data_IF_007917274055
#
_entry.id   IF_007917274055
#
_cell.length_a   1.000
_cell.length_b   1.000
_cell.length_c   1.000
_cell.angle_alpha   90.00
_cell.angle_beta   90.00
_cell.angle_gamma   90.00
#
_symmetry.space_group_name_H-M   'P 1'
#
loop_
_entity.id
_entity.type
_entity.pdbx_description
1 polymer ?
#
# COMPACT_ATOMS: atom_id res chain seq x y z
N UNK A 1 9.16 22.55 -16.07
CA UNK A 1 7.46 23.07 -16.74
C UNK A 1 6.59 21.92 -16.74
N UNK A 2 5.39 22.36 -16.36
CA UNK A 2 3.84 22.03 -16.02
C UNK A 2 4.26 20.97 -17.52
N UNK A 3 4.19 19.59 -17.47
CA UNK A 3 3.94 18.55 -18.40
C UNK A 3 3.79 17.11 -18.55
N UNK A 4 3.08 16.54 -19.25
CA UNK A 4 3.06 15.28 -19.34
C UNK A 4 4.78 14.50 -19.38
N UNK A 5 5.34 13.61 -18.78
CA UNK A 5 6.37 12.94 -18.66
C UNK A 5 6.73 12.30 -17.73
N UNK A 6 7.36 11.65 -17.97
CA UNK A 6 7.85 9.98 -17.28
C UNK A 6 8.21 10.60 -15.81
N UNK A 7 8.29 12.11 -15.27
CA UNK A 7 8.65 11.93 -13.50
C UNK A 7 7.86 11.21 -12.84
N UNK A 8 8.28 10.67 -11.70
CA UNK A 8 7.93 10.51 -10.83
C UNK A 8 7.75 11.69 -9.38
N UNK A 9 8.19 13.08 -9.62
CA UNK A 9 7.62 14.15 -9.42
C UNK A 9 7.02 15.15 -10.55
N UNK A 10 6.12 15.87 -9.96
CA UNK A 10 5.82 16.65 -10.96
C UNK A 10 6.32 18.07 -11.06
N UNK A 11 6.12 19.60 -11.66
CA UNK A 11 6.78 20.12 -12.11
C UNK A 11 6.77 21.33 -10.59
N UNK A 12 5.90 20.77 -9.64
CA UNK A 12 5.42 22.00 -8.50
C UNK A 12 5.84 21.11 -7.64
N UNK A 13 7.10 19.69 -7.15
CA UNK A 13 7.32 18.72 -6.29
C UNK A 13 6.29 17.96 -5.60
N UNK A 14 5.03 17.91 -6.41
CA UNK A 14 3.51 16.80 -5.75
C UNK A 14 4.41 15.52 -6.17
N UNK A 15 4.41 13.86 -5.00
CA UNK A 15 4.94 13.01 -5.18
C UNK A 15 3.88 12.27 -6.67
N UNK A 16 3.75 11.80 -7.34
CA UNK A 16 3.08 10.90 -8.30
C UNK A 16 3.13 9.04 -7.52
N UNK A 17 2.46 8.67 -8.03
CA UNK A 17 2.05 6.98 -7.31
C UNK A 17 3.45 6.20 -7.64
N UNK A 18 4.19 6.84 -8.73
CA UNK A 18 5.84 6.16 -9.11
C UNK A 18 6.24 6.65 -7.80
N UNK A 19 6.73 7.82 -7.20
CA UNK A 19 7.59 8.31 -5.87
C UNK A 19 7.37 7.56 -4.95
N UNK A 20 6.21 7.11 -4.40
CA UNK A 20 5.04 6.39 -3.17
C UNK A 20 6.10 4.82 -3.62
N UNK A 21 5.83 4.47 -4.79
CA UNK A 21 6.27 3.33 -4.82
C UNK A 21 8.15 2.98 -5.03
N UNK A 22 8.66 4.25 -5.28
CA UNK A 22 10.49 4.26 -5.28
C UNK A 22 10.86 3.86 -4.27
N UNK A 23 10.04 4.84 -3.36
CA UNK A 23 10.51 4.82 -2.23
C UNK A 23 10.01 2.94 -1.12
N UNK A 24 9.22 2.58 -2.02
CA UNK A 24 9.10 0.91 -1.33
C UNK A 24 10.25 0.24 -1.89
N UNK A 25 10.53 -0.05 -3.66
CA UNK A 25 11.32 -0.67 -4.12
C UNK A 25 12.83 -0.45 -3.92
N UNK A 26 12.91 0.78 -3.20
CA UNK A 26 14.45 1.67 -2.55
C UNK A 26 14.66 1.21 -1.36
N UNK A 27 13.56 0.67 -0.51
CA UNK A 27 13.99 0.37 1.05
C UNK A 27 15.23 -0.26 1.09
N UNK A 28 16.01 -0.16 2.31
CA UNK A 28 17.09 -1.45 2.11
C UNK A 28 17.13 -2.89 2.47
N UNK A 29 15.64 -3.25 3.21
CA UNK A 29 15.47 -4.27 3.52
C UNK A 29 13.96 -4.11 2.08
N UNK A 30 14.04 -5.01 0.92
CA UNK A 30 12.63 -5.14 0.32
C UNK A 30 12.47 -7.01 0.52
N UNK A 31 11.29 -7.13 0.40
CA UNK A 31 10.55 -8.52 0.17
C UNK A 31 10.01 -8.34 -1.26
N UNK A 32 10.31 -9.16 -2.00
CA UNK A 32 9.71 -9.08 -3.61
C UNK A 32 8.89 -10.32 -4.04
N UNK A 33 8.11 -10.86 -4.24
CA UNK A 33 7.64 -11.39 -4.71
C UNK A 33 7.21 -11.77 -6.86
N UNK A 34 8.01 -13.15 -7.23
CA UNK A 34 8.20 -13.03 -9.06
C UNK A 34 7.49 -13.95 -9.39
N UNK A 35 7.24 -14.38 -10.05
CA UNK A 35 6.61 -15.19 -10.96
C UNK A 35 7.55 -15.87 -11.68
N UNK A 36 8.03 -17.17 -11.94
CA UNK A 36 8.94 -17.46 -13.06
C UNK A 36 8.89 -19.40 -13.33
N UNK A 37 8.30 -19.30 -14.60
CA UNK A 37 8.18 -20.82 -14.77
C UNK A 37 6.87 -21.49 -13.85
N UNK A 38 6.26 -20.86 -13.76
CA UNK A 38 4.57 -21.33 -13.08
C UNK A 38 4.76 -21.33 -11.74
N UNK A 39 6.00 -20.69 -11.13
CA UNK A 39 6.07 -20.68 -9.44
C UNK A 39 6.24 -19.15 -8.79
N UNK A 40 6.07 -19.04 -8.36
CA UNK A 40 6.29 -17.75 -7.42
C UNK A 40 7.27 -17.52 -6.14
N UNK A 41 8.57 -17.09 -6.70
CA UNK A 41 9.21 -17.05 -5.73
C UNK A 41 9.48 -15.67 -5.27
N UNK A 42 9.69 -16.03 -3.84
CA UNK A 42 9.74 -15.24 -2.60
C UNK A 42 11.23 -15.01 -2.23
N UNK A 43 11.81 -13.30 -2.89
CA UNK A 43 12.87 -13.03 -2.50
C UNK A 43 12.88 -11.96 -1.35
N UNK A 44 13.98 -11.84 -0.41
CA UNK A 44 14.47 -10.79 0.37
C UNK A 44 15.74 -10.43 0.38
N UNK A 45 15.50 -8.60 -0.05
CA UNK A 45 17.03 -8.01 -0.20
C UNK A 45 17.48 -7.13 0.86
N UNK A 46 18.82 -7.15 1.32
CA UNK A 46 19.57 -6.66 1.99
C UNK A 46 20.50 -5.80 1.70
N UNK A 47 20.64 -4.70 1.18
CA UNK A 47 21.15 -3.71 1.15
C UNK A 47 22.11 -2.87 2.38
N UNK A 48 22.32 -3.88 3.88
CA UNK A 48 22.50 -3.47 4.58
C UNK A 48 23.93 -3.73 5.39
N UNK A 49 25.03 -3.52 5.58
CA UNK A 49 25.98 -4.04 6.10
C UNK A 49 26.06 -4.78 7.13
N UNK A 50 24.81 -5.49 7.36
CA UNK A 50 24.53 -6.15 8.77
C UNK A 50 23.64 -7.61 8.01
N UNK A 51 24.06 -8.53 8.48
CA UNK A 51 23.00 -10.14 8.53
C UNK A 51 21.73 -10.02 9.51
N UNK A 52 21.25 -10.31 9.61
CA UNK A 52 19.43 -10.29 10.56
C UNK A 52 18.63 -11.62 10.50
N UNK A 53 18.01 -11.55 11.81
CA UNK A 53 16.96 -13.38 11.50
C UNK A 53 15.36 -12.37 11.19
N UNK A 54 14.89 -12.84 10.58
CA UNK A 54 13.33 -12.35 10.20
C UNK A 54 12.07 -13.69 9.89
N UNK A 55 11.26 -13.58 10.49
CA UNK A 55 9.81 -14.51 10.18
C UNK A 55 9.65 -14.07 8.75
N UNK A 56 9.56 -14.76 8.05
CA UNK A 56 8.62 -14.24 6.60
C UNK A 56 7.45 -15.32 6.74
N UNK A 57 6.45 -14.45 6.38
CA UNK A 57 5.07 -15.00 6.58
C UNK A 57 4.62 -14.87 5.38
N UNK A 58 3.66 -15.92 4.83
CA UNK A 58 3.27 -16.13 3.16
C UNK A 58 2.00 -16.05 3.48
N UNK A 59 0.48 -15.89 2.94
CA UNK A 59 -0.94 -16.10 2.96
C UNK A 59 -1.25 -16.37 1.78
N UNK A 60 -1.68 -17.00 1.15
CA UNK A 60 -3.07 -16.52 0.24
C UNK A 60 -4.68 -16.54 0.50
N UNK A 61 -5.04 -15.08 0.01
CA UNK A 61 -6.05 -14.38 0.93
C UNK A 61 -6.84 -14.83 -0.95
N UNK A 62 -8.36 -14.91 -0.17
CA UNK A 62 -9.25 -14.67 -1.39
C UNK A 62 -9.65 -12.97 -1.15
N UNK A 63 -10.28 -12.30 -1.92
CA UNK A 63 -11.27 -10.97 -1.50
C UNK A 63 -11.63 -10.55 -0.56
N UNK A 64 -12.57 -11.56 -0.01
CA UNK A 64 -13.20 -11.17 1.13
C UNK A 64 -12.29 -11.71 2.59
N UNK A 65 -11.20 -11.86 2.44
CA UNK A 65 -10.43 -11.79 3.49
C UNK A 65 -10.21 -13.24 4.63
N UNK A 66 -10.90 -14.23 3.41
CA UNK A 66 -10.35 -15.79 4.06
C UNK A 66 -8.90 -15.97 3.68
N UNK A 67 -8.48 -16.81 4.64
CA UNK A 67 -7.08 -17.60 4.47
C UNK A 67 -7.13 -18.36 4.05
N UNK A 68 -6.55 -19.03 2.68
CA UNK A 68 -7.06 -19.99 2.28
C UNK A 68 -5.53 -21.35 2.20
N UNK A 69 -4.34 -20.44 2.45
CA UNK A 69 -3.11 -21.23 2.90
C UNK A 69 -2.05 -20.04 3.96
N UNK A 70 -1.21 -20.85 5.08
CA UNK A 70 -0.60 -19.89 5.10
C UNK A 70 0.89 -20.51 5.34
N UNK A 71 1.77 -19.85 5.54
CA UNK A 71 3.13 -20.48 5.50
C UNK A 71 3.73 -18.87 6.24
N UNK A 72 4.80 -19.81 7.45
CA UNK A 72 5.72 -19.09 7.82
C UNK A 72 6.88 -20.14 8.47
N UNK A 73 8.24 -18.96 8.23
CA UNK A 73 9.67 -19.56 8.17
C UNK A 73 10.51 -18.63 8.71
N UNK A 74 11.49 -19.05 9.27
CA UNK A 74 12.80 -18.14 10.18
C UNK A 74 13.62 -18.15 8.98
N UNK A 75 13.95 -16.98 8.68
CA UNK A 75 14.95 -16.58 7.41
C UNK A 75 16.23 -15.91 8.15
N UNK A 76 17.65 -16.41 7.79
CA UNK A 76 18.56 -15.75 8.21
C UNK A 76 18.77 -14.80 6.95
N UNK A 77 19.08 -13.66 6.95
CA UNK A 77 19.02 -13.04 5.80
C UNK A 77 21.00 -12.18 5.63
N UNK A 78 21.76 -12.66 5.19
CA UNK A 78 23.05 -12.34 4.93
C UNK A 78 22.85 -10.71 4.39
N UNK A 79 23.93 -10.12 4.61
CA UNK A 79 24.30 -8.70 4.57
C UNK A 79 24.87 -8.72 2.95
N UNK A 80 24.20 -7.49 2.25
CA UNK A 80 24.53 -7.49 0.70
C UNK A 80 24.11 -8.26 -0.10
N UNK A 81 22.91 -8.88 0.13
CA UNK A 81 22.25 -10.34 -0.36
C UNK A 81 21.02 -10.04 -0.90
N UNK A 82 20.72 -10.77 -2.06
CA UNK A 82 19.06 -11.31 -2.48
C UNK A 82 18.65 -12.53 -2.09
N UNK A 83 18.22 -13.28 -0.89
CA UNK A 83 18.34 -14.21 -0.28
C UNK A 83 16.63 -15.04 -1.03
N UNK A 84 16.93 -16.29 -1.74
CA UNK A 84 15.40 -16.65 -2.34
C UNK A 84 14.97 -17.27 -0.84
N UNK A 85 14.20 -16.76 -0.44
CA UNK A 85 13.70 -17.39 0.84
C UNK A 85 12.69 -18.47 0.70
N UNK A 86 11.93 -18.20 -0.22
CA UNK A 86 11.00 -19.62 -0.51
C UNK A 86 10.07 -19.60 -1.88
N UNK A 87 10.16 -20.56 -2.35
CA UNK A 87 9.55 -20.99 -3.78
C UNK A 87 8.06 -21.65 -3.51
N UNK A 88 7.17 -21.26 -4.30
CA UNK A 88 5.46 -22.24 -4.55
C UNK A 88 5.16 -22.63 -5.96
N UNK A 89 4.72 -23.48 -5.97
CA UNK A 89 4.20 -23.94 -7.27
C UNK A 89 2.77 -23.18 -7.24
N UNK A 90 2.39 -22.12 -8.42
CA UNK A 90 1.05 -22.10 -8.84
C UNK A 90 0.19 -23.12 -8.82
N UNK A 91 0.03 -24.37 -9.09
CA UNK A 91 -0.16 -25.11 -9.23
C UNK A 91 -0.74 -25.32 -7.25
N UNK A 92 -0.10 -25.41 -6.49
CA UNK A 92 -0.37 -25.49 -4.76
C UNK A 92 -1.70 -24.51 -4.73
N UNK A 93 -1.13 -23.48 -5.17
CA UNK A 93 -1.47 -21.97 -4.92
C UNK A 93 -3.31 -21.68 -5.48
N UNK A 94 -3.46 -22.26 -6.50
CA UNK A 94 -4.21 -22.57 -7.17
C UNK A 94 -4.91 -23.73 -7.65
N UNK A 95 -5.09 -24.82 -6.63
CA UNK A 95 -5.68 -26.04 -6.64
C UNK A 95 -7.43 -25.93 -6.66
N UNK A 96 -7.99 -24.88 -5.56
CA UNK A 96 -8.98 -25.17 -5.51
C UNK A 96 -9.51 -23.28 -5.63
N UNK A 97 -8.67 -22.50 -6.29
CA UNK A 97 -9.19 -20.81 -6.65
C UNK A 97 -8.81 -20.45 -7.67
N UNK A 98 -9.59 -19.97 -8.36
CA UNK A 98 -9.47 -19.04 -9.72
C UNK A 98 -7.94 -17.81 -9.28
N UNK A 99 -7.18 -17.35 -10.37
CA UNK A 99 -6.60 -16.48 -10.74
C UNK A 99 -7.33 -15.13 -10.25
N UNK A 100 -8.44 -14.82 -10.14
CA UNK A 100 -9.33 -13.93 -10.05
C UNK A 100 -9.76 -13.18 -9.22
N UNK A 101 -9.52 -14.62 -8.23
CA UNK A 101 -10.80 -14.60 -6.88
C UNK A 101 -9.59 -14.28 -5.42
N UNK A 102 -8.10 -14.69 -5.63
CA UNK A 102 -7.00 -14.96 -4.95
C UNK A 102 -6.01 -13.78 -5.15
N UNK A 103 -5.03 -13.63 -3.81
CA UNK A 103 -3.60 -12.70 -4.14
C UNK A 103 -2.69 -13.45 -3.34
N UNK A 104 -1.73 -13.63 -3.03
CA UNK A 104 -0.36 -13.90 -2.32
C UNK A 104 -0.17 -12.51 -1.83
N UNK A 105 -0.46 -12.85 -0.16
CA UNK A 105 0.01 -11.55 0.52
C UNK A 105 1.82 -12.04 1.32
N UNK A 106 2.67 -11.92 1.02
CA UNK A 106 3.80 -11.61 2.20
C UNK A 106 4.26 -10.84 2.80
N UNK A 107 4.81 -10.60 4.42
CA UNK A 107 5.73 -10.00 4.92
C UNK A 107 6.61 -10.45 5.53
N UNK A 108 7.60 -9.67 5.98
CA UNK A 108 9.21 -9.73 6.80
C UNK A 108 8.70 -9.57 7.78
N UNK A 109 8.61 -9.84 9.22
CA UNK A 109 8.95 -9.11 10.49
C UNK A 109 10.07 -9.43 10.84
N UNK A 110 10.50 -9.01 12.29
CA UNK A 110 11.43 -9.18 13.39
C UNK A 110 10.85 -8.84 14.73
N UNK A 111 11.13 -8.49 15.96
CA UNK A 111 11.30 -8.38 17.20
C UNK A 111 10.49 -7.14 16.95
N UNK A 112 10.96 -6.06 16.20
CA UNK A 112 10.28 -4.62 15.91
C UNK A 112 8.99 -4.54 15.75
N UNK A 113 8.47 -5.52 14.79
CA UNK A 113 7.93 -5.16 13.74
C UNK A 113 7.45 -5.77 12.47
N UNK A 114 6.50 -5.51 11.60
CA UNK A 114 6.77 -5.58 10.23
C UNK A 114 8.00 -4.83 9.33
N UNK A 115 8.76 -5.12 8.63
CA UNK A 115 9.67 -4.71 7.97
C UNK A 115 9.68 -4.51 6.79
N UNK A 116 8.99 -4.91 5.58
CA UNK A 116 8.69 -4.80 4.45
C UNK A 116 7.41 -6.05 4.06
N UNK A 117 6.52 -5.65 3.14
CA UNK A 117 5.65 -6.31 2.75
C UNK A 117 5.28 -6.51 1.23
N UNK A 118 4.91 -7.23 0.34
CA UNK A 118 4.60 -7.35 -0.91
C UNK A 118 3.05 -8.04 -1.16
N UNK A 119 2.84 -7.67 -2.22
CA UNK A 119 1.34 -8.70 -2.78
C UNK A 119 1.76 -9.03 -4.08
N UNK A 120 1.43 -10.54 -4.81
CA UNK A 120 1.06 -10.43 -5.85
C UNK A 120 0.06 -10.92 -6.65
N UNK A 121 -0.80 -10.49 -7.33
CA UNK A 121 -1.69 -10.72 -7.97
C UNK A 121 -1.67 -11.88 -9.08
N UNK A 122 -2.61 -12.79 -9.19
CA UNK A 122 -2.46 -14.08 -10.49
C UNK A 122 -2.71 -13.56 -11.78
N UNK A 123 -3.52 -11.85 -12.02
CA UNK A 123 -4.27 -11.79 -13.15
C UNK A 123 -3.84 -10.10 -13.14
N UNK A 124 -4.51 -9.77 -14.29
CA UNK A 124 -4.45 -8.43 -14.34
C UNK A 124 -5.59 -7.46 -13.74
N UNK A 125 -5.53 -6.30 -12.85
CA UNK A 125 -5.94 -5.60 -11.81
C UNK A 125 -7.67 -5.59 -12.43
N UNK A 126 -7.67 -5.53 -13.83
CA UNK A 126 -9.14 -5.47 -14.52
C UNK A 126 -9.94 -6.48 -14.83
N UNK A 127 -9.06 -7.61 -13.92
CA UNK A 127 -10.22 -9.31 -13.93
C UNK A 127 -10.53 -9.67 -12.86
N UNK A 128 -9.75 -8.72 -11.81
CA UNK A 128 -9.86 -9.00 -10.13
C UNK A 128 -11.21 -8.69 -10.00
N UNK A 129 -11.80 -9.93 -9.52
CA UNK A 129 -13.04 -9.86 -8.70
C UNK A 129 -12.65 -9.13 -7.41
N UNK A 130 -12.25 -8.28 -7.22
CA UNK A 130 -12.34 -7.27 -6.33
C UNK A 130 -13.74 -6.77 -5.53
N UNK A 131 -14.20 -6.92 -4.21
CA UNK A 131 -14.85 -6.40 -3.04
C UNK A 131 -14.84 -5.11 -3.73
N UNK A 132 -16.21 -3.95 -3.96
CA UNK A 132 -16.47 -2.93 -3.51
C UNK A 132 -15.60 -2.39 -2.63
N UNK A 133 -14.73 -1.40 -2.84
CA UNK A 133 -14.04 -0.84 -1.45
C UNK A 133 -15.20 -0.49 0.10
N UNK A 134 -14.71 -0.86 0.66
CA UNK A 134 -15.33 -0.01 2.03
C UNK A 134 -14.33 -0.10 3.65
N UNK A 135 -14.73 0.93 3.65
CA UNK A 135 -13.78 1.64 5.01
C UNK A 135 -14.39 2.22 5.40
N UNK A 136 -13.73 2.83 6.68
CA UNK A 136 -14.35 3.83 7.65
C UNK A 136 -13.13 4.82 7.53
N UNK A 137 -13.59 6.20 7.82
CA UNK A 137 -11.92 7.01 8.20
C UNK A 137 -12.30 7.85 9.00
N UNK A 138 -10.93 8.79 9.65
CA UNK A 138 -11.88 9.90 10.66
C UNK A 138 -10.09 11.27 9.96
N UNK A 139 -10.19 12.15 10.68
CA UNK A 139 -8.67 13.05 10.78
C UNK A 139 -8.80 14.03 11.42
N UNK A 140 -7.44 14.22 12.33
CA UNK A 140 -6.77 14.70 13.33
C UNK A 140 -6.32 16.26 12.78
N UNK A 141 -6.05 17.24 13.36
CA UNK A 141 -5.20 17.86 12.76
C UNK A 141 -4.12 18.07 13.93
N UNK A 142 -2.91 18.11 13.89
CA UNK A 142 -1.53 17.72 14.74
C UNK A 142 -0.66 18.60 14.52
N UNK A 143 -0.14 19.56 15.33
CA UNK A 143 1.42 19.87 15.00
C UNK A 143 1.42 20.38 13.63
N UNK A 144 0.15 21.15 12.87
CA UNK A 144 0.26 21.58 11.12
C UNK A 144 0.52 20.45 10.76
N UNK A 145 0.43 19.01 10.93
CA UNK A 145 0.26 18.04 9.92
C UNK A 145 -1.53 17.93 10.27
N UNK A 146 -2.19 17.00 8.92
CA UNK A 146 -3.21 16.23 8.77
C UNK A 146 -3.03 14.93 9.03
N UNK A 147 -3.67 14.21 9.65
CA UNK A 147 -3.42 12.64 10.15
C UNK A 147 -4.99 12.32 9.63
N UNK A 148 -4.60 11.34 8.42
CA UNK A 148 -5.90 10.48 8.38
C UNK A 148 -5.73 8.88 8.92
N UNK A 149 -7.03 8.95 9.51
CA UNK A 149 -6.92 7.24 10.04
C UNK A 149 -8.18 6.59 9.61
N UNK A 150 -7.33 5.46 8.52
CA UNK A 150 -8.58 4.49 8.30
C UNK A 150 -8.35 2.96 8.29
N UNK A 151 -9.86 2.80 8.36
CA UNK A 151 -9.82 1.32 8.80
C UNK A 151 -11.00 0.53 7.68
N UNK A 152 -10.28 -0.75 7.05
CA UNK A 152 -10.87 -1.24 6.01
C UNK A 152 -12.17 -2.28 6.48
N UNK A 153 -12.76 -2.41 5.82
CA UNK A 153 -14.16 -3.08 5.77
C UNK A 153 -14.23 -4.09 4.85
N UNK A 154 -13.09 -4.10 3.38
CA UNK A 154 -12.91 -5.07 2.83
C UNK A 154 -11.34 -5.03 2.11
N UNK A 155 -10.90 -5.85 1.58
CA UNK A 155 -9.77 -5.62 0.48
C UNK A 155 -9.98 -4.32 -0.35
N UNK A 156 -8.56 -3.53 -0.23
CA UNK A 156 -8.65 -2.18 -1.02
C UNK A 156 -7.45 -1.99 -1.25
N UNK A 157 -7.57 -1.98 -2.93
CA UNK A 157 -6.56 -1.92 -3.72
C UNK A 157 -5.82 -0.39 -4.25
N UNK A 158 -4.60 -0.08 -4.20
CA UNK A 158 -4.03 1.07 -4.38
C UNK A 158 -5.04 2.42 -3.90
N UNK A 159 -5.28 2.70 -2.53
CA UNK A 159 -6.30 3.36 -2.06
C UNK A 159 -4.89 4.88 -1.71
N UNK A 160 -6.11 6.09 -2.37
CA UNK A 160 -4.81 7.41 -2.39
C UNK A 160 -5.76 8.24 -1.99
N UNK A 161 -4.96 9.21 -1.55
CA UNK A 161 -5.58 10.30 -0.72
C UNK A 161 -5.05 11.65 -1.85
N UNK A 162 -6.11 12.57 -2.21
CA UNK A 162 -5.20 13.89 -3.13
C UNK A 162 -5.78 15.11 -2.24
N UNK A 163 -4.96 15.89 -2.26
CA UNK A 163 -5.50 17.49 -2.02
C UNK A 163 -5.79 18.32 -2.34
N UNK A 164 -6.80 18.82 -2.80
CA UNK A 164 -7.11 19.48 -4.19
C UNK A 164 -6.87 21.14 -4.54
N UNK A 165 -7.07 21.48 -3.55
CA UNK A 165 -6.28 23.02 -3.24
C UNK A 165 -5.48 23.29 -2.17
N UNK A 166 -4.66 22.55 -1.78
CA UNK A 166 -3.13 23.04 -1.41
C UNK A 166 -1.59 21.75 -1.58
N UNK A 167 -0.70 22.33 -1.54
CA UNK A 167 0.35 21.49 -1.90
C UNK A 167 1.06 21.12 -1.02
N UNK A 168 1.45 20.03 -0.99
CA UNK A 168 2.01 18.90 -0.05
C UNK A 168 2.06 17.45 -0.73
N UNK A 169 2.77 16.88 0.61
CA UNK A 169 3.02 15.34 0.04
C UNK A 169 2.43 14.54 1.75
N UNK A 170 2.07 12.91 1.26
CA UNK A 170 1.59 12.14 1.97
C UNK A 170 2.67 11.33 2.57
N UNK A 171 2.46 10.90 4.27
CA UNK A 171 3.98 10.15 4.06
C UNK A 171 3.78 9.29 3.40
N UNK A 172 2.39 8.37 3.25
CA UNK A 172 2.08 7.38 2.30
C UNK A 172 0.87 7.27 1.49
N UNK A 173 0.82 6.76 0.15
CA UNK A 173 0.08 6.83 -0.49
C UNK A 173 -0.11 5.87 -1.67
N UNK A 174 -1.12 5.57 -2.49
CA UNK A 174 -1.32 4.62 -3.35
C UNK A 174 -0.41 2.89 -2.87
N UNK A 175 -1.63 2.81 -2.14
CA UNK A 175 -0.95 1.28 -1.31
C UNK A 175 -2.53 0.74 -1.03
N UNK A 176 -1.97 -0.73 -0.98
CA UNK A 176 -3.09 -1.78 -0.73
C UNK A 176 -3.06 -1.95 1.10
N UNK A 177 -4.38 -2.16 1.45
CA UNK A 177 -4.61 -2.54 2.81
C UNK A 177 -5.73 -3.74 2.93
N UNK A 178 -5.63 -4.50 3.60
CA UNK A 178 -5.94 -5.64 4.19
C UNK A 178 -7.23 -5.61 4.83
N UNK A 179 -8.21 -6.50 4.24
CA UNK A 179 -9.14 -6.55 5.32
C UNK A 179 -9.21 -6.24 7.03
N UNK A 180 -9.89 -5.45 7.90
CA UNK A 180 -9.43 -5.36 8.97
C UNK A 180 -8.34 -4.53 9.30
N UNK A 181 -7.51 -3.92 8.48
CA UNK A 181 -6.23 -3.11 8.50
C UNK A 181 -6.64 -1.94 8.97
N UNK A 182 -5.66 -1.13 10.07
CA UNK A 182 -5.94 -0.17 10.14
C UNK A 182 -4.23 0.68 9.61
N UNK A 183 -4.68 1.85 8.86
CA UNK A 183 -3.72 2.83 8.48
C UNK A 183 -3.76 4.31 9.13
N UNK A 184 -2.81 4.87 9.44
CA UNK A 184 -2.43 6.35 9.97
C UNK A 184 -1.69 7.00 8.24
N UNK A 185 -1.77 8.03 7.54
CA UNK A 185 -1.43 8.71 6.87
C UNK A 185 -1.13 10.04 6.65
N UNK A 186 -0.21 10.67 7.44
CA UNK A 186 0.43 12.00 7.35
C UNK A 186 0.26 13.22 6.51
N UNK A 187 -0.57 13.93 5.93
CA UNK A 187 -0.39 15.03 5.15
C UNK A 187 0.41 16.06 5.16
N UNK A 188 1.40 16.55 4.97
CA UNK A 188 2.39 17.65 5.39
C UNK A 188 2.55 18.90 3.95
N UNK A 189 1.73 19.44 4.21
CA UNK A 189 1.74 21.35 3.64
C UNK A 189 2.87 21.63 3.34
N UNK A 190 2.78 21.93 2.36
CA UNK A 190 4.53 22.71 1.55
C UNK A 190 4.88 24.21 2.15
N UNK A 191 3.47 24.65 2.77
CA UNK A 191 3.80 25.68 2.95
C UNK A 191 2.92 25.54 4.57
N UNK A 192 3.08 26.84 5.69
CA UNK A 192 2.67 27.13 6.64
C UNK A 192 1.13 27.09 6.25
N UNK A 193 0.00 26.42 6.54
CA UNK A 193 -1.52 27.08 6.44
C UNK A 193 -1.67 28.36 6.40
N UNK A 194 -1.86 29.12 5.18
CA UNK A 194 -1.80 30.63 5.46
C UNK A 194 -3.30 30.78 5.49
N UNK A 195 -4.08 29.60 5.09
CA UNK A 195 -5.32 29.37 4.91
C UNK A 195 -5.36 28.85 6.55
N UNK A 196 -6.03 29.29 7.72
CA UNK A 196 -6.63 27.67 8.81
C UNK A 196 -6.76 26.73 7.91
N UNK A 197 -7.06 25.82 8.54
CA UNK A 197 -6.94 24.45 8.33
C UNK A 197 -8.63 24.56 7.78
N UNK A 198 -9.67 25.45 8.14
CA UNK A 198 -10.94 25.28 7.79
C UNK A 198 -11.56 25.63 6.40
N UNK A 199 -10.18 24.87 5.38
CA UNK A 199 -10.84 25.06 3.83
C UNK A 199 -10.02 24.22 3.36
N UNK A 200 -9.15 22.80 3.80
CA UNK A 200 -8.71 22.13 2.81
C UNK A 200 -9.45 21.11 2.59
N UNK A 201 -9.49 20.84 1.01
CA UNK A 201 -10.34 19.52 0.34
C UNK A 201 -9.29 18.46 -0.23
N UNK A 202 -10.12 17.18 0.51
CA UNK A 202 -9.23 16.23 0.18
C UNK A 202 -9.74 15.02 -0.64
N UNK A 203 -9.70 14.60 -1.79
CA UNK A 203 -10.37 13.54 -2.08
C UNK A 203 -9.69 12.07 -1.72
N UNK A 204 -10.60 10.90 -1.52
CA UNK A 204 -10.02 9.77 -1.26
C UNK A 204 -10.90 8.60 -2.53
N UNK A 205 -9.83 8.20 -3.07
CA UNK A 205 -9.54 7.38 -3.99
C UNK A 205 -9.38 5.35 -3.83
N UNK A 206 -10.05 4.66 -4.75
CA UNK A 206 -9.08 3.56 -4.66
C UNK A 206 -9.11 2.89 -6.13
N UNK A 207 -8.46 2.28 -6.59
CA UNK A 207 -8.23 1.45 -8.19
C UNK A 207 -9.47 1.12 -8.57
N UNK A 208 -10.51 0.23 -7.61
CA UNK A 208 -12.32 0.16 -8.01
C UNK A 208 -12.63 1.37 -8.48
N UNK A 209 -11.99 2.95 -8.18
CA UNK A 209 -13.49 3.85 -8.28
C UNK A 209 -12.91 4.25 -9.33
N UNK A 210 -11.33 3.90 -10.06
CA UNK A 210 -11.28 4.49 -10.89
C UNK A 210 -11.56 3.55 -12.32
N UNK A 211 -11.67 2.38 -11.99
CA UNK A 211 -12.08 1.44 -12.79
C UNK A 211 -13.24 1.32 -13.45
N UNK A 212 -14.47 1.61 -12.50
CA UNK A 212 -16.14 1.53 -12.41
C UNK A 212 -16.50 3.20 -13.14
N UNK A 213 -15.46 3.81 -12.94
CA UNK A 213 -15.53 5.52 -13.29
C UNK A 213 -16.50 6.03 -12.05
N UNK A 214 -16.45 5.72 -10.76
CA UNK A 214 -17.39 6.04 -9.72
C UNK A 214 -17.24 7.12 -9.00
N UNK A 215 -18.01 7.81 -8.64
CA UNK A 215 -17.61 9.40 -7.86
C UNK A 215 -16.67 9.05 -6.76
N UNK A 216 -15.37 10.00 -6.48
CA UNK A 216 -15.10 10.28 -5.32
C UNK A 216 -15.64 10.51 -4.40
N UNK A 217 -15.13 10.10 -2.85
CA UNK A 217 -15.29 10.35 -1.79
C UNK A 217 -14.89 11.63 -1.11
N UNK A 218 -15.61 12.61 -1.16
CA UNK A 218 -15.13 14.28 -1.11
C UNK A 218 -14.98 14.37 0.51
N UNK A 219 -13.96 14.87 0.93
CA UNK A 219 -13.92 15.56 2.66
C UNK A 219 -13.27 16.79 2.40
N UNK A 220 -14.44 17.83 3.05
CA UNK A 220 -14.05 19.58 2.91
C UNK A 220 -14.15 19.48 4.40
N UNK A 221 -13.46 20.05 5.19
CA UNK A 221 -13.28 20.90 6.26
C UNK A 221 -13.78 21.60 6.68
N UNK A 222 -14.41 21.55 7.47
CA UNK A 222 -15.89 22.47 8.07
C UNK A 222 -15.38 22.80 9.98
N UNK A 223 -15.04 23.42 10.56
CA UNK A 223 -15.07 23.38 12.06
C UNK A 223 -16.91 23.31 12.48
N UNK A 224 -17.35 22.51 13.60
CA UNK A 224 -18.43 22.59 14.51
C UNK A 224 -18.37 24.12 14.86
N UNK A 225 -19.02 24.89 13.98
CA UNK A 225 -19.66 25.92 15.16
C UNK A 225 -19.77 25.64 16.56
N UNK A 226 -18.69 26.15 17.71
CA UNK A 226 -18.83 25.92 18.65
C UNK A 226 -19.78 26.80 19.35
N UNK A 227 -21.12 25.93 19.64
CA UNK A 227 -21.74 26.98 20.46
C UNK A 227 -21.72 27.69 21.83
#
# INVERSE_FOLDING_TARGET
>A
WPAISWSSLDYFGNWKALHYEAKRFFNPTLLTLSEKNNSIKIFIINDQDKAFDVTLNVFLYDFNGNVMMEKSQDVNVPLFSSEQALVIEKSILLDQASESEVFLHAYIENNAGKISKANYFFTDQKYLKTPKPKFDYSYDELNNLICFKIQARSFIQQLHITCLNEQGNFSDNYFDILNGEKVEINFYPKNKPNSKAENIIFQIRTLHDLIEDSEPRLISFKRKENE
#
